data_IF_411895388868
#
_entry.id   IF_411895388868
#
_cell.length_a   1.000
_cell.length_b   1.000
_cell.length_c   1.000
_cell.angle_alpha   90.00
_cell.angle_beta   90.00
_cell.angle_gamma   90.00
#
_symmetry.space_group_name_H-M   'P 1'
#
loop_
_entity.id
_entity.type
_entity.pdbx_description
1 polymer ?
#
# COMPACT_ATOMS: atom_id res chain seq x y z
N UNK A 1 13.53 64.33 -25.66
CA UNK A 1 12.70 62.75 -26.00
C UNK A 1 12.50 63.26 -27.18
N UNK A 2 13.39 61.58 -27.29
CA UNK A 2 13.19 61.55 -29.16
C UNK A 2 12.04 60.20 -29.44
N UNK A 3 11.49 60.58 -30.62
CA UNK A 3 10.94 59.20 -30.81
C UNK A 3 11.04 58.21 -31.12
N UNK A 4 10.27 56.90 -30.95
CA UNK A 4 10.98 55.24 -31.03
C UNK A 4 10.93 55.46 -32.85
N UNK A 5 11.89 54.49 -32.75
CA UNK A 5 12.53 54.15 -34.57
C UNK A 5 10.97 52.79 -35.03
N UNK A 6 10.69 52.68 -36.46
CA UNK A 6 9.35 52.34 -36.53
C UNK A 6 9.58 50.33 -36.97
N UNK A 7 8.76 50.09 -36.28
CA UNK A 7 8.58 48.66 -36.62
C UNK A 7 8.12 48.01 -37.91
N UNK A 8 9.39 46.92 -38.16
CA UNK A 8 9.51 46.49 -39.65
C UNK A 8 8.36 44.88 -39.09
N UNK A 9 7.70 44.83 -40.08
CA UNK A 9 6.14 43.90 -40.22
C UNK A 9 7.45 42.75 -41.07
N UNK A 10 7.73 41.15 -40.18
CA UNK A 10 7.96 40.72 -41.26
C UNK A 10 6.72 39.67 -41.61
N UNK A 11 6.22 39.50 -43.24
CA UNK A 11 5.57 38.84 -43.22
C UNK A 11 5.94 37.67 -43.73
N UNK A 12 5.73 35.98 -42.78
CA UNK A 12 6.47 35.13 -43.10
C UNK A 12 5.33 34.20 -43.52
N UNK A 13 4.75 33.65 -45.21
CA UNK A 13 4.33 32.59 -45.50
C UNK A 13 4.35 31.35 -45.61
N UNK A 14 3.64 31.17 -44.19
CA UNK A 14 3.85 29.31 -44.18
C UNK A 14 2.86 28.52 -44.84
N UNK A 15 3.16 28.08 -46.01
CA UNK A 15 2.60 27.36 -46.71
C UNK A 15 1.93 25.80 -45.85
N UNK A 16 0.95 25.78 -45.86
CA UNK A 16 0.26 24.83 -45.16
C UNK A 16 0.31 23.53 -46.07
N UNK A 17 1.09 22.22 -46.12
CA UNK A 17 1.10 21.20 -46.66
C UNK A 17 -0.08 20.69 -45.75
N UNK A 18 -0.99 19.96 -45.71
CA UNK A 18 -1.92 19.14 -45.84
C UNK A 18 -1.43 18.01 -45.14
N UNK A 19 -1.15 16.91 -43.69
CA UNK A 19 -1.48 16.23 -43.94
C UNK A 19 -3.10 15.11 -43.76
N UNK A 20 -3.61 14.05 -44.62
CA UNK A 20 -4.80 13.02 -45.04
C UNK A 20 -4.67 12.41 -43.81
N UNK A 21 -5.96 12.56 -43.05
CA UNK A 21 -7.00 11.97 -42.14
C UNK A 21 -6.68 11.07 -42.07
N UNK A 22 -5.57 10.39 -40.48
CA UNK A 22 -5.79 8.77 -40.05
C UNK A 22 -5.94 9.46 -38.88
N UNK A 23 -7.85 9.50 -38.52
CA UNK A 23 -8.31 9.58 -37.28
C UNK A 23 -7.82 8.58 -35.89
N UNK A 24 -7.07 8.72 -35.46
CA UNK A 24 -6.66 7.95 -34.10
C UNK A 24 -8.06 8.17 -32.98
N UNK A 25 -8.49 7.62 -33.27
CA UNK A 25 -9.63 7.48 -31.98
C UNK A 25 -8.90 7.12 -30.79
N UNK A 26 -8.12 7.15 -29.58
CA UNK A 26 -7.66 6.35 -28.73
C UNK A 26 -8.87 5.40 -27.99
N UNK A 27 -8.83 3.93 -28.26
CA UNK A 27 -9.52 3.24 -28.17
C UNK A 27 -9.04 2.81 -26.26
N UNK A 28 -10.11 3.75 -25.27
CA UNK A 28 -9.29 3.28 -24.09
C UNK A 28 -9.97 1.71 -23.88
N UNK A 29 -9.15 0.81 -24.09
CA UNK A 29 -9.00 -0.62 -23.60
C UNK A 29 -8.96 -0.71 -22.33
N UNK A 30 -10.44 -0.09 -21.65
CA UNK A 30 -10.99 -0.59 -20.43
C UNK A 30 -10.44 -2.11 -20.23
N UNK A 31 -9.00 -2.52 -19.93
CA UNK A 31 -8.95 -3.96 -19.32
C UNK A 31 -9.28 -4.22 -18.36
N UNK A 32 -10.31 -4.96 -17.87
CA UNK A 32 -10.97 -5.29 -16.42
C UNK A 32 -10.52 -6.13 -16.18
N UNK A 33 -9.68 -5.80 -15.22
CA UNK A 33 -8.39 -6.90 -14.67
C UNK A 33 -9.10 -7.06 -13.44
N UNK A 34 -10.46 -8.09 -13.56
CA UNK A 34 -10.76 -8.86 -12.70
C UNK A 34 -10.18 -10.05 -12.14
N UNK A 35 -8.85 -9.97 -11.20
CA UNK A 35 -8.05 -11.29 -11.26
C UNK A 35 -8.18 -10.91 -9.57
N UNK A 36 -8.76 -11.95 -9.01
CA UNK A 36 -8.28 -12.52 -7.56
C UNK A 36 -7.18 -12.18 -7.37
N UNK A 37 -6.74 -11.19 -6.68
CA UNK A 37 -5.00 -10.75 -6.13
C UNK A 37 -3.97 -12.01 -6.03
N UNK A 38 -3.85 -12.44 -7.04
CA UNK A 38 -2.50 -13.68 -6.76
C UNK A 38 -1.81 -13.16 -7.94
N UNK A 39 -0.74 -12.82 -7.13
CA UNK A 39 0.77 -12.80 -7.65
C UNK A 39 1.19 -14.36 -7.43
N UNK A 40 0.68 -15.20 -8.16
CA UNK A 40 1.32 -16.69 -8.73
C UNK A 40 2.93 -16.83 -9.44
N UNK A 41 3.93 -16.67 -7.80
CA UNK A 41 4.84 -17.27 -8.64
C UNK A 41 4.51 -18.77 -8.23
N UNK A 42 4.28 -19.60 -9.06
CA UNK A 42 3.90 -20.88 -8.58
C UNK A 42 5.60 -21.44 -7.81
N UNK A 43 5.99 -21.34 -7.05
CA UNK A 43 6.49 -22.48 -6.67
C UNK A 43 5.77 -23.90 -6.24
N UNK A 44 6.08 -24.26 -7.39
CA UNK A 44 5.35 -25.35 -6.62
C UNK A 44 6.10 -26.08 -5.45
N UNK A 45 5.89 -26.84 -4.94
CA UNK A 45 6.80 -27.33 -3.66
C UNK A 45 7.10 -28.40 -3.94
N UNK A 46 8.46 -28.86 -4.21
CA UNK A 46 9.41 -29.62 -4.10
C UNK A 46 8.08 -31.45 -3.93
N UNK A 47 8.26 -32.29 -4.38
CA UNK A 47 7.23 -33.56 -4.15
C UNK A 47 7.54 -33.77 -2.60
N UNK A 48 8.72 -33.65 -1.94
CA UNK A 48 8.89 -33.98 -0.71
C UNK A 48 8.04 -33.06 0.51
N UNK A 49 7.66 -31.29 0.31
CA UNK A 49 7.28 -30.82 0.91
C UNK A 49 5.64 -30.74 0.69
N UNK A 50 4.84 -31.07 -0.66
CA UNK A 50 3.24 -31.59 -0.51
C UNK A 50 3.38 -33.13 0.34
N UNK A 51 4.09 -34.14 0.37
CA UNK A 51 4.46 -34.99 1.30
C UNK A 51 4.10 -35.00 2.55
N UNK A 52 4.83 -34.12 3.05
CA UNK A 52 4.54 -33.51 4.51
C UNK A 52 3.36 -33.06 4.97
N UNK A 53 2.35 -32.18 3.68
CA UNK A 53 0.63 -31.63 4.14
C UNK A 53 0.42 -32.78 4.12
N UNK A 54 0.34 -34.46 2.78
CA UNK A 54 -0.38 -35.06 2.84
C UNK A 54 -0.29 -36.30 3.91
N UNK A 55 0.25 -36.01 4.61
CA UNK A 55 0.97 -36.56 6.20
C UNK A 55 -0.15 -36.08 6.93
N UNK A 56 -0.27 -34.55 6.99
CA UNK A 56 -1.53 -34.16 8.35
C UNK A 56 -2.99 -34.31 7.69
N UNK A 57 -3.05 -34.31 5.91
CA UNK A 57 -4.46 -35.24 5.50
C UNK A 57 -5.02 -36.93 6.58
N UNK A 58 -3.86 -37.18 6.65
CA UNK A 58 -4.49 -38.78 7.01
C UNK A 58 -4.54 -38.72 8.69
N UNK A 59 -4.47 -37.53 9.48
CA UNK A 59 -4.61 -37.57 10.81
C UNK A 59 -5.78 -36.87 11.09
N UNK A 60 -6.80 -36.69 10.35
CA UNK A 60 -7.71 -35.40 10.30
C UNK A 60 -8.71 -36.68 10.09
N UNK A 61 -8.80 -37.72 9.82
CA UNK A 61 -10.11 -38.34 9.21
C UNK A 61 -11.11 -39.03 10.69
N UNK A 62 -11.06 -38.24 11.50
CA UNK A 62 -11.48 -38.38 13.08
C UNK A 62 -12.52 -37.83 13.59
N UNK A 63 -12.62 -36.68 12.84
CA UNK A 63 -13.78 -35.62 13.59
C UNK A 63 -14.80 -34.80 12.89
N UNK A 64 -15.84 -34.40 12.76
CA UNK A 64 -17.09 -34.22 11.73
C UNK A 64 -16.44 -32.54 11.31
N UNK A 65 -16.58 -32.86 9.77
CA UNK A 65 -16.18 -32.25 8.33
C UNK A 65 -16.77 -30.87 8.31
N UNK A 66 -16.19 -30.00 8.61
CA UNK A 66 -16.02 -29.08 8.20
C UNK A 66 -16.09 -29.06 6.39
N UNK A 67 -16.52 -28.08 5.59
CA UNK A 67 -15.91 -27.98 4.12
C UNK A 67 -14.79 -28.17 3.60
N UNK A 68 -14.03 -29.02 3.31
CA UNK A 68 -12.46 -29.24 2.91
C UNK A 68 -12.00 -28.16 2.26
N UNK A 69 -13.06 -27.60 1.19
CA UNK A 69 -12.07 -26.57 0.56
C UNK A 69 -11.58 -25.03 1.13
N UNK A 70 -11.85 -24.32 2.47
CA UNK A 70 -11.91 -23.73 2.88
C UNK A 70 -10.43 -23.45 3.97
N UNK A 71 -9.70 -24.88 4.20
CA UNK A 71 -8.86 -24.40 4.51
C UNK A 71 -7.17 -24.53 4.32
N UNK A 72 -7.42 -25.51 2.45
CA UNK A 72 -6.12 -24.87 2.56
C UNK A 72 -5.45 -23.95 1.74
N UNK A 73 -6.32 -22.89 1.36
CA UNK A 73 -5.94 -21.21 1.23
C UNK A 73 -5.27 -20.72 3.09
N UNK A 74 -5.99 -20.63 3.60
CA UNK A 74 -5.16 -20.33 5.58
C UNK A 74 -4.04 -21.45 5.44
N UNK A 75 -3.67 -22.43 5.29
CA UNK A 75 -2.97 -23.38 5.21
C UNK A 75 -1.72 -22.79 4.55
N UNK A 76 -1.54 -22.36 3.17
CA UNK A 76 -0.90 -21.73 2.42
C UNK A 76 -0.36 -20.36 3.25
N UNK A 77 -1.17 -19.74 3.01
CA UNK A 77 -1.44 -18.37 3.85
C UNK A 77 0.17 -18.57 5.21
N UNK A 78 -0.50 -19.03 5.89
CA UNK A 78 0.37 -19.58 7.19
C UNK A 78 1.77 -19.81 7.07
N UNK A 79 2.01 -21.01 6.24
CA UNK A 79 3.51 -21.62 6.24
C UNK A 79 3.82 -20.28 5.27
N UNK A 80 3.34 -19.66 4.02
CA UNK A 80 4.33 -19.01 3.54
C UNK A 80 4.81 -17.48 4.36
N UNK A 81 3.87 -17.40 5.40
CA UNK A 81 4.35 -16.18 6.02
C UNK A 81 5.09 -15.96 7.51
N UNK A 82 5.30 -17.57 7.70
CA UNK A 82 6.24 -18.35 8.52
C UNK A 82 7.69 -17.89 7.81
N UNK A 83 7.40 -18.78 6.56
CA UNK A 83 8.84 -19.04 6.04
C UNK A 83 9.26 -17.20 5.45
N UNK A 84 8.62 -16.48 5.51
CA UNK A 84 9.23 -14.88 4.90
C UNK A 84 9.52 -14.54 6.89
N UNK A 85 8.65 -14.81 7.69
CA UNK A 85 9.36 -14.43 9.42
C UNK A 85 10.66 -14.87 9.30
N UNK A 86 11.37 -15.74 9.05
CA UNK A 86 12.54 -16.31 9.31
C UNK A 86 13.24 -15.94 8.18
N UNK A 87 13.48 -15.37 7.34
CA UNK A 87 14.14 -14.32 6.45
C UNK A 87 13.85 -13.01 7.01
N UNK A 88 13.15 -12.61 7.57
CA UNK A 88 12.81 -11.51 8.14
C UNK A 88 13.75 -11.26 9.11
N UNK A 89 14.00 -12.51 9.89
CA UNK A 89 14.60 -12.29 11.52
C UNK A 89 16.35 -12.35 11.11
N UNK A 90 16.82 -12.12 9.57
CA UNK A 90 17.95 -12.19 9.31
C UNK A 90 18.41 -10.36 8.81
N UNK A 91 17.44 -9.66 9.21
CA UNK A 91 17.04 -7.91 8.73
C UNK A 91 18.31 -7.64 10.20
N UNK A 92 18.90 -6.39 9.92
CA UNK A 92 18.92 -5.56 10.98
C UNK A 92 17.96 -4.59 12.21
N UNK A 93 18.26 -4.93 13.11
CA UNK A 93 17.48 -4.69 14.10
C UNK A 93 16.36 -3.14 13.74
N UNK A 94 15.02 -3.19 13.65
CA UNK A 94 14.23 -2.07 13.70
C UNK A 94 13.94 -1.19 14.37
N UNK A 95 14.69 -1.91 16.01
CA UNK A 95 14.96 -0.56 16.78
C UNK A 95 15.75 0.25 17.06
N UNK A 96 16.62 0.26 15.23
CA UNK A 96 17.36 1.65 15.05
C UNK A 96 16.25 2.71 15.00
N UNK A 97 16.71 4.09 15.00
CA UNK A 97 16.01 5.39 15.04
C UNK A 97 15.98 5.97 13.34
N UNK A 98 15.12 5.84 12.16
CA UNK A 98 15.32 6.23 10.69
C UNK A 98 14.87 7.94 10.97
N UNK A 99 15.49 8.42 10.80
CA UNK A 99 15.34 9.74 10.43
C UNK A 99 15.68 10.23 8.68
N UNK A 100 14.21 10.80 8.63
CA UNK A 100 14.52 11.27 6.94
C UNK A 100 15.93 12.10 6.34
N UNK A 101 15.31 12.57 5.36
CA UNK A 101 16.97 13.83 5.07
C UNK A 101 16.69 15.27 5.78
N UNK A 102 15.51 15.61 6.45
CA UNK A 102 15.30 16.53 7.39
C UNK A 102 15.96 16.39 8.57
N UNK A 103 16.08 15.53 8.96
CA UNK A 103 16.64 14.81 10.48
C UNK A 103 15.48 14.51 11.15
N UNK A 104 14.28 14.13 10.52
CA UNK A 104 13.08 14.55 11.36
C UNK A 104 13.33 12.73 11.47
N UNK A 105 12.61 12.24 12.67
CA UNK A 105 12.38 10.70 13.39
C UNK A 105 11.26 10.72 12.45
N UNK A 106 11.48 9.55 11.64
CA UNK A 106 10.31 7.95 10.94
C UNK A 106 9.69 8.26 12.24
N UNK A 107 7.97 8.28 11.96
CA UNK A 107 7.17 7.28 12.70
C UNK A 107 5.71 7.20 12.07
N UNK A 108 6.06 5.98 11.50
CA UNK A 108 4.89 5.17 10.25
C UNK A 108 3.77 4.54 10.81
N UNK A 109 2.53 4.97 11.00
CA UNK A 109 1.17 4.57 11.04
C UNK A 109 0.96 3.62 9.77
N UNK A 110 0.15 2.51 10.35
CA UNK A 110 0.48 1.12 9.10
C UNK A 110 -1.15 0.71 9.20
N UNK A 111 -1.87 0.92 8.40
CA UNK A 111 -3.19 0.02 7.94
C UNK A 111 -3.30 -1.04 7.46
N UNK A 112 -3.65 -2.59 8.38
CA UNK A 112 -3.53 -3.56 7.52
C UNK A 112 -4.68 -3.83 7.16
N UNK A 113 -5.18 -3.93 5.91
CA UNK A 113 -6.54 -3.74 4.91
C UNK A 113 -6.83 -5.30 5.83
N UNK A 114 -7.77 -5.37 6.87
CA UNK A 114 -8.61 -6.64 6.76
C UNK A 114 -9.89 -6.56 6.34
N UNK A 115 -11.04 -7.50 6.27
CA UNK A 115 -12.54 -7.49 6.60
C UNK A 115 -12.78 -7.58 7.93
N UNK A 116 -14.23 -6.83 8.74
CA UNK A 116 -14.61 -7.85 9.94
C UNK A 116 -14.73 -9.10 9.51
N UNK A 117 -15.56 -9.43 11.22
CA UNK A 117 -15.84 -10.86 10.83
C UNK A 117 -14.78 -12.00 11.10
N UNK A 118 -15.07 -13.41 11.74
CA UNK A 118 -14.57 -14.44 12.06
C UNK A 118 -13.50 -15.13 11.28
N UNK A 119 -14.21 -14.67 9.71
CA UNK A 119 -13.83 -15.68 8.26
C UNK A 119 -12.44 -14.76 8.50
N UNK A 120 -11.98 -13.49 8.68
CA UNK A 120 -10.29 -12.98 8.56
C UNK A 120 -9.83 -13.18 10.03
N UNK A 121 -10.44 -13.55 10.65
CA UNK A 121 -9.34 -13.44 12.39
C UNK A 121 -7.99 -14.29 11.98
N UNK A 122 -8.35 -15.87 11.39
CA UNK A 122 -7.66 -16.67 11.20
C UNK A 122 -6.45 -16.02 10.54
N UNK A 123 -6.13 -15.19 9.37
CA UNK A 123 -5.25 -14.53 8.98
C UNK A 123 -4.42 -13.42 9.77
N UNK A 124 -5.70 -13.02 10.51
CA UNK A 124 -5.22 -11.40 11.31
C UNK A 124 -4.09 -11.93 12.35
N UNK A 125 -4.29 -13.84 12.78
CA UNK A 125 -3.61 -14.30 13.91
C UNK A 125 -2.14 -14.87 13.28
N UNK A 126 -2.47 -14.82 12.01
CA UNK A 126 -1.17 -14.88 11.44
C UNK A 126 -0.28 -13.82 11.00
N UNK A 127 -0.87 -12.41 11.01
CA UNK A 127 -0.24 -11.28 10.53
C UNK A 127 0.83 -11.49 12.61
N UNK A 128 0.01 -11.39 13.30
CA UNK A 128 0.18 -11.03 14.94
C UNK A 128 1.01 -11.62 14.73
N UNK A 129 1.18 -13.21 14.88
CA UNK A 129 2.30 -13.99 15.17
C UNK A 129 3.65 -14.10 14.33
N UNK A 130 3.45 -13.17 13.12
CA UNK A 130 4.83 -13.11 11.74
C UNK A 130 5.14 -11.74 12.89
N UNK A 131 4.89 -11.25 11.46
CA UNK A 131 5.47 -9.84 11.41
C UNK A 131 5.04 -8.35 12.32
N UNK A 132 3.40 -8.82 12.46
CA UNK A 132 3.11 -7.66 13.76
C UNK A 132 3.43 -7.95 15.24
N UNK A 133 4.67 -8.75 15.30
CA UNK A 133 4.74 -9.23 16.65
C UNK A 133 5.85 -7.71 17.05
N UNK A 134 5.80 -7.59 18.45
CA UNK A 134 5.78 -6.29 18.82
C UNK A 134 7.85 -6.30 18.95
N UNK A 135 9.09 -6.75 18.34
CA UNK A 135 10.44 -7.07 18.28
C UNK A 135 10.68 -5.76 17.21
N UNK A 136 11.53 -5.21 17.62
CA UNK A 136 12.39 -4.16 17.54
C UNK A 136 11.34 -3.22 16.41
N UNK A 137 10.51 -2.37 17.30
CA UNK A 137 10.58 -0.90 17.17
C UNK A 137 9.21 -1.14 15.97
N UNK A 138 8.54 -2.40 15.95
CA UNK A 138 6.82 -2.32 15.67
C UNK A 138 6.27 -2.41 16.69
N UNK A 139 5.06 -1.88 16.72
CA UNK A 139 4.22 -1.25 17.99
C UNK A 139 3.01 -1.38 17.67
N UNK A 140 1.96 -2.26 18.21
CA UNK A 140 0.52 -1.89 18.41
C UNK A 140 0.01 -0.43 18.25
N UNK A 141 -0.56 0.36 17.60
CA UNK A 141 -0.93 1.40 17.62
C UNK A 141 -1.60 2.24 18.38
N UNK A 142 -2.90 0.92 19.24
CA UNK A 142 -3.45 1.16 20.06
C UNK A 142 -2.88 1.23 21.53
N UNK A 143 -2.08 0.97 21.67
CA UNK A 143 -1.04 0.81 22.77
C UNK A 143 -0.37 2.62 22.73
N UNK A 144 -0.53 3.33 22.13
CA UNK A 144 -0.03 4.80 21.53
C UNK A 144 1.26 5.31 21.44
N UNK A 145 1.49 5.97 20.99
CA UNK A 145 3.02 6.93 20.75
C UNK A 145 3.91 6.23 21.64
N UNK A 146 5.26 5.50 21.54
CA UNK A 146 6.61 5.14 21.95
C UNK A 146 7.53 6.01 21.23
N UNK A 147 8.54 6.01 22.17
CA UNK A 147 10.26 6.85 21.77
C UNK A 147 10.67 5.39 21.33
N UNK A 148 10.54 3.87 21.28
CA UNK A 148 11.32 2.86 21.46
C UNK A 148 10.49 2.33 19.81
N UNK A 149 9.41 2.80 19.23
CA UNK A 149 8.68 2.51 18.15
C UNK A 149 8.93 3.29 16.58
N UNK A 150 9.04 2.88 15.74
CA UNK A 150 9.52 3.49 14.32
C UNK A 150 8.13 2.79 13.24
N UNK A 151 7.56 1.96 13.58
CA UNK A 151 5.97 1.60 13.19
C UNK A 151 5.18 0.99 13.82
N UNK A 152 3.82 1.53 13.38
CA UNK A 152 2.85 1.58 14.64
C UNK A 152 1.68 0.83 13.73
N UNK A 153 1.06 -0.39 13.73
CA UNK A 153 0.34 -1.36 13.85
C UNK A 153 -0.94 -0.99 14.16
N UNK A 154 -2.10 -1.33 12.75
CA UNK A 154 -3.19 -1.68 13.39
C UNK A 154 -4.18 -2.19 11.94
N UNK A 155 -5.06 -3.43 12.62
CA UNK A 155 -5.85 -3.90 11.02
C UNK A 155 -7.15 -2.21 11.15
N UNK A 156 -6.94 -2.29 9.87
CA UNK A 156 -8.10 -1.27 9.07
C UNK A 156 -9.16 -1.92 8.69
N UNK A 157 -10.25 -1.95 9.43
CA UNK A 157 -11.83 -2.42 8.75
C UNK A 157 -12.64 -1.16 8.59
N UNK A 158 -13.96 -1.16 7.75
CA UNK A 158 -14.71 -0.86 7.88
C UNK A 158 -16.09 -1.33 8.55
N UNK A 159 -16.97 0.35 8.83
CA UNK A 159 -18.06 0.02 9.36
C UNK A 159 -18.90 -1.47 9.28
N UNK A 160 -19.06 -2.11 10.37
CA UNK A 160 -19.96 -3.60 9.93
C UNK A 160 -21.03 -3.59 10.98
N UNK A 161 -21.82 -2.16 11.17
CA UNK A 161 -23.04 -1.90 11.60
C UNK A 161 -24.28 -3.05 11.58
N UNK A 162 -23.92 -3.25 10.35
CA UNK A 162 -25.05 -4.29 9.38
C UNK A 162 -24.62 -5.77 10.03
N UNK A 163 -23.62 -6.18 10.16
CA UNK A 163 -23.04 -7.82 10.07
C UNK A 163 -22.91 -8.26 11.11
N UNK A 164 -22.77 -7.32 12.40
CA UNK A 164 -22.23 -8.09 13.42
C UNK A 164 -21.47 -6.86 14.04
N UNK A 165 -20.95 -7.03 15.08
CA UNK A 165 -20.14 -6.18 15.89
C UNK A 165 -18.58 -6.96 15.94
N UNK A 166 -17.57 -6.91 15.32
CA UNK A 166 -16.43 -7.74 15.52
C UNK A 166 -16.65 -7.29 16.96
N UNK A 167 -15.75 -8.44 17.78
CA UNK A 167 -15.30 -8.38 19.07
C UNK A 167 -14.48 -7.03 19.12
N UNK A 168 -14.33 -6.13 20.44
CA UNK A 168 -13.65 -5.09 20.33
C UNK A 168 -12.20 -4.85 20.65
N UNK A 169 -11.21 -6.02 19.29
CA UNK A 169 -10.04 -6.06 19.64
C UNK A 169 -9.26 -4.60 19.27
N UNK A 170 -8.43 -4.58 20.41
CA UNK A 170 -7.41 -3.63 20.72
C UNK A 170 -6.63 -3.08 19.23
N UNK A 171 -6.20 -3.96 18.34
CA UNK A 171 -5.61 -3.94 17.37
C UNK A 171 -6.20 -3.60 15.73
N UNK A 172 -7.72 -3.54 16.52
CA UNK A 172 -8.42 -3.14 15.19
C UNK A 172 -9.15 -1.79 15.13
N UNK A 173 -9.31 -0.94 14.11
CA UNK A 173 -9.60 0.22 13.75
C UNK A 173 -10.69 0.03 12.61
N UNK A 174 -11.66 0.62 13.20
CA UNK A 174 -13.07 0.76 12.76
C UNK A 174 -13.04 2.14 11.88
N UNK A 175 -13.11 1.94 10.58
CA UNK A 175 -13.33 3.05 9.71
C UNK A 175 -14.30 3.62 9.60
N UNK A 176 -15.07 4.82 9.03
CA UNK A 176 -16.59 5.63 8.88
C UNK A 176 -16.54 5.17 7.22
N UNK A 177 -16.73 3.79 7.20
CA UNK A 177 -17.22 3.60 6.10
C UNK A 177 -17.63 2.57 5.99
N UNK A 178 -19.08 2.09 4.91
CA UNK A 178 -19.12 1.03 5.18
C UNK A 178 -17.58 -0.48 4.60
N UNK A 179 -17.61 -1.20 4.61
CA UNK A 179 -16.68 -2.27 4.83
C UNK A 179 -17.03 -2.52 3.25
N UNK A 180 -16.10 -1.79 2.36
CA UNK A 180 -15.63 -2.14 0.97
C UNK A 180 -14.19 -2.47 0.64
N UNK A 181 -13.30 -3.42 -0.21
CA UNK A 181 -11.78 -3.63 -0.63
C UNK A 181 -11.62 -2.61 -1.08
N UNK A 182 -12.68 -2.46 -2.48
CA UNK A 182 -12.31 -1.60 -3.26
C UNK A 182 -12.84 -0.53 -3.37
N UNK A 183 -13.99 0.14 -2.89
CA UNK A 183 -14.84 1.39 -3.04
C UNK A 183 -14.15 2.39 -2.14
N UNK A 184 -12.74 2.75 -2.01
CA UNK A 184 -12.42 3.96 -1.28
C UNK A 184 -12.37 3.92 0.21
N UNK A 185 -11.97 2.23 0.68
CA UNK A 185 -11.30 2.61 2.23
C UNK A 185 -9.77 2.63 2.21
N UNK A 186 -9.00 2.80 1.29
CA UNK A 186 -7.58 3.20 1.28
C UNK A 186 -7.84 4.82 1.30
N UNK A 187 -8.48 5.16 0.90
CA UNK A 187 -8.96 7.05 0.88
C UNK A 187 -9.76 7.42 2.19
N UNK A 188 -10.48 6.74 2.64
CA UNK A 188 -10.99 6.98 4.14
C UNK A 188 -9.98 6.65 5.29
N UNK A 189 -8.53 5.36 5.10
CA UNK A 189 -7.94 5.07 5.84
C UNK A 189 -6.75 6.36 5.82
N UNK A 190 -6.05 7.16 4.67
CA UNK A 190 -5.03 7.85 5.16
C UNK A 190 -6.01 9.15 5.15
N UNK A 191 -6.93 9.52 5.31
CA UNK A 191 -7.49 10.60 6.02
C UNK A 191 -7.79 10.30 7.26
N UNK A 192 -8.67 9.33 7.74
CA UNK A 192 -8.99 9.35 8.77
C UNK A 192 -7.55 8.96 10.07
N UNK A 193 -6.00 8.32 9.44
CA UNK A 193 -5.30 7.77 10.17
C UNK A 193 -4.60 8.94 10.30
N UNK A 194 -5.05 10.32 9.26
CA UNK A 194 -4.05 11.96 9.33
C UNK A 194 -4.37 12.55 10.55
N UNK A 195 -6.27 12.56 10.48
CA UNK A 195 -6.53 13.52 11.56
C UNK A 195 -6.46 12.94 12.73
N UNK A 196 -6.39 11.82 13.07
CA UNK A 196 -6.33 11.04 14.62
C UNK A 196 -5.11 10.87 14.95
N UNK A 197 -4.37 10.24 14.38
CA UNK A 197 -2.74 10.22 14.87
C UNK A 197 -1.76 11.28 13.85
N UNK A 198 -1.54 12.54 14.85
CA UNK A 198 -1.01 13.93 14.02
C UNK A 198 -0.10 13.72 14.02
N UNK A 199 1.02 13.05 15.30
CA UNK A 199 2.14 12.56 15.43
C UNK A 199 2.86 12.27 14.55
N UNK A 200 2.01 11.40 13.51
CA UNK A 200 2.82 10.51 12.94
C UNK A 200 3.39 11.21 11.97
N UNK A 201 4.44 10.96 10.87
CA UNK A 201 5.23 11.42 9.65
C UNK A 201 4.68 11.35 8.56
N UNK A 202 4.06 9.39 8.40
CA UNK A 202 4.24 8.73 7.38
C UNK A 202 2.90 7.69 7.51
N UNK A 203 1.91 7.43 6.70
CA UNK A 203 1.17 6.74 6.84
C UNK A 203 1.06 5.68 5.54
N UNK A 204 0.65 4.47 5.93
CA UNK A 204 0.79 3.23 5.14
C UNK A 204 -0.41 2.82 4.94
N UNK A 205 -0.77 2.20 3.79
CA UNK A 205 -2.27 0.90 3.68
C UNK A 205 -0.73 0.16 3.11
N UNK A 206 -1.19 -1.62 3.77
CA UNK A 206 -0.61 -2.48 3.71
C UNK A 206 -1.80 -3.68 3.53
N UNK A 207 -1.92 -4.67 2.24
CA UNK A 207 -2.74 -5.46 2.32
C UNK A 207 -2.26 -6.75 3.56
N UNK A 208 -3.40 -7.39 3.94
CA UNK A 208 -3.24 -8.58 5.02
C UNK A 208 -2.25 -9.47 4.69
N UNK A 209 -2.39 -9.92 3.26
CA UNK A 209 -1.44 -10.75 2.11
C UNK A 209 -0.40 -10.47 1.58
N UNK A 210 0.36 -8.80 2.78
CA UNK A 210 1.93 -8.76 1.87
C UNK A 210 2.71 -8.94 3.42
N UNK A 211 3.62 -9.64 3.20
CA UNK A 211 4.75 -9.49 4.21
C UNK A 211 5.83 -8.47 4.06
N UNK A 212 5.61 -7.05 5.23
CA UNK A 212 6.51 -6.13 5.04
C UNK A 212 8.20 -6.40 5.76
N UNK A 213 9.00 -5.85 4.53
CA UNK A 213 10.46 -6.11 5.36
C UNK A 213 10.90 -5.01 5.37
N UNK A 214 10.76 -4.53 6.98
CA UNK A 214 10.54 -3.28 7.65
C UNK A 214 11.88 -1.94 7.57
N UNK A 215 13.06 -3.11 7.57
CA UNK A 215 14.27 -2.74 7.63
C UNK A 215 14.58 -1.93 6.33
N UNK A 216 14.03 -2.51 5.14
CA UNK A 216 13.96 -1.99 3.92
C UNK A 216 13.56 -0.95 3.28
N UNK A 217 11.92 -1.49 3.69
CA UNK A 217 11.30 -0.03 3.69
C UNK A 217 11.59 1.15 4.06
N UNK A 218 11.98 1.20 5.58
CA UNK A 218 12.63 2.60 6.32
C UNK A 218 13.43 2.78 5.80
N UNK A 219 14.93 2.33 5.56
CA UNK A 219 15.59 2.59 4.66
C UNK A 219 15.50 3.51 3.22
N UNK A 220 14.30 2.65 2.47
CA UNK A 220 13.89 3.63 1.08
C UNK A 220 13.42 4.85 1.40
N UNK A 221 12.63 4.77 3.05
CA UNK A 221 11.75 6.28 3.46
C UNK A 221 13.19 7.05 3.38
N UNK A 222 14.02 6.91 4.48
CA UNK A 222 14.80 7.90 4.87
C UNK A 222 16.10 8.28 3.98
N UNK A 223 16.08 7.61 2.55
CA UNK A 223 17.13 8.01 1.30
C UNK A 223 16.50 9.21 0.82
N UNK A 224 15.51 9.38 0.78
CA UNK A 224 14.55 9.97 -0.19
C UNK A 224 14.69 11.46 -0.33
N UNK A 225 15.08 12.44 -1.45
CA UNK A 225 14.93 13.36 -1.50
C UNK A 225 13.99 14.41 -1.38
N UNK A 226 13.77 15.52 -0.61
CA UNK A 226 13.08 16.79 -0.72
C UNK A 226 13.28 17.37 -1.99
N UNK A 227 11.76 17.64 -2.80
CA UNK A 227 10.83 18.00 -2.45
C UNK A 227 9.95 16.81 -2.72
N UNK A 228 10.39 15.86 -3.17
CA UNK A 228 9.36 14.65 -3.66
C UNK A 228 8.60 13.14 -2.53
N UNK A 229 8.57 14.03 -1.58
CA UNK A 229 7.51 12.81 -0.50
C UNK A 229 6.11 13.47 -1.22
N UNK A 230 5.65 12.28 -1.60
CA UNK A 230 4.13 12.25 -1.81
C UNK A 230 3.32 10.71 -1.74
N UNK A 231 4.19 9.89 -2.49
CA UNK A 231 3.08 8.67 -2.62
C UNK A 231 4.81 7.78 -2.97
N UNK A 232 4.39 6.41 -2.15
CA UNK A 232 5.33 5.07 -2.26
C UNK A 232 4.87 3.80 -2.70
N UNK A 233 4.91 2.92 -3.26
CA UNK A 233 4.38 1.74 -3.17
C UNK A 233 5.22 1.26 -4.65
N UNK A 234 5.15 0.15 -4.45
CA UNK A 234 5.71 -1.11 -5.79
C UNK A 234 4.86 -2.25 -5.44
N UNK A 235 4.10 -2.92 -6.16
CA UNK A 235 3.92 -4.06 -6.61
C UNK A 235 5.42 -4.74 -7.42
N UNK A 236 5.89 -5.95 -6.96
CA UNK A 236 7.04 -6.34 -7.64
C UNK A 236 6.48 -6.83 -9.25
N UNK A 237 5.08 -6.59 -9.02
CA UNK A 237 4.70 -7.46 -10.48
C UNK A 237 4.64 -5.78 -11.82
N UNK A 238 5.91 -6.64 -12.79
CA UNK A 238 5.50 -5.95 -14.12
C UNK A 238 4.39 -6.19 -14.93
N UNK A 239 3.61 -6.61 -14.73
CA UNK A 239 2.28 -7.13 -15.28
C UNK A 239 1.04 -5.81 -14.51
N UNK A 240 0.98 -5.96 -13.32
CA UNK A 240 -0.22 -5.15 -13.06
C UNK A 240 -0.70 -3.63 -12.20
N UNK A 241 0.44 -3.20 -12.65
CA UNK A 241 0.95 -1.33 -12.07
C UNK A 241 2.54 -0.91 -11.90
N UNK A 242 3.04 -0.29 -12.79
CA UNK A 242 4.06 -0.18 -12.03
C UNK A 242 3.40 1.21 -11.07
N UNK A 243 3.76 1.55 -10.33
CA UNK A 243 3.53 2.69 -9.31
C UNK A 243 4.29 4.23 -9.96
N UNK A 244 3.51 4.41 -10.50
CA UNK A 244 3.63 5.72 -10.97
C UNK A 244 3.95 6.84 -10.09
N UNK A 245 5.24 6.85 -9.69
CA UNK A 245 5.74 8.37 -9.32
C UNK A 245 6.22 9.15 -9.80
N UNK A 246 5.27 10.57 -9.75
CA UNK A 246 5.62 11.74 -10.42
C UNK A 246 6.81 11.86 -9.83
N UNK A 247 7.62 12.63 -11.17
CA UNK A 247 9.36 13.29 -10.53
C UNK A 247 9.16 14.45 -10.10
N UNK A 248 9.82 14.53 -8.86
CA UNK A 248 9.79 15.42 -7.73
C UNK A 248 9.72 16.92 -8.43
N UNK A 249 10.00 17.02 -9.89
CA UNK A 249 9.76 18.26 -10.74
C UNK A 249 8.30 18.25 -10.44
N UNK A 250 7.41 17.25 -10.67
CA UNK A 250 5.81 18.02 -10.20
C UNK A 250 5.64 18.38 -8.79
N UNK A 251 6.43 18.62 -8.22
CA UNK A 251 5.73 19.47 -6.98
C UNK A 251 4.59 18.51 -5.98
N UNK A 252 3.61 19.61 -5.59
CA UNK A 252 2.68 19.02 -4.13
C UNK A 252 1.07 18.74 -5.45
N UNK A 253 0.10 17.51 -4.53
CA UNK A 253 -0.79 16.88 -6.00
C UNK A 253 -1.95 18.76 -5.55
N UNK A 254 -2.10 19.05 -6.41
CA UNK A 254 -3.32 20.54 -6.88
C UNK A 254 -4.80 20.09 -6.08
N UNK A 255 -4.77 20.73 -5.14
CA UNK A 255 -6.13 20.32 -3.97
C UNK A 255 -6.08 19.01 -3.75
N UNK A 256 -5.10 18.56 -3.33
CA UNK A 256 -4.73 16.77 -2.77
C UNK A 256 -5.36 15.52 -3.37
N UNK A 257 -5.93 15.95 -5.32
CA UNK A 257 -6.18 15.39 -5.88
C UNK A 257 -4.64 14.42 -6.51
N UNK A 258 -4.44 13.45 -5.92
CA UNK A 258 -2.88 12.75 -6.65
C UNK A 258 -3.62 12.08 -7.87
N UNK A 259 -4.50 12.58 -8.80
CA UNK A 259 -4.25 12.79 -10.37
C UNK A 259 -3.76 14.11 -10.96
N UNK A 260 -3.88 14.81 -9.92
CA UNK A 260 -3.87 16.17 -10.47
C UNK A 260 -2.69 16.90 -9.68
N UNK A 261 -1.61 17.25 -10.57
CA UNK A 261 -0.62 17.89 -9.98
C UNK A 261 -0.25 19.55 -10.50
N UNK A 262 0.29 20.45 -9.53
CA UNK A 262 0.22 21.88 -9.94
C UNK A 262 1.10 22.10 -11.20
N UNK A 263 1.60 21.53 -11.91
CA UNK A 263 2.10 21.27 -13.62
C UNK A 263 1.69 21.23 -14.36
N UNK A 264 1.21 21.43 -15.39
CA UNK A 264 0.13 21.09 -16.72
C UNK A 264 1.32 19.95 -17.50
N UNK A 265 2.25 19.10 -16.83
CA UNK A 265 2.89 17.95 -17.60
C UNK A 265 1.81 17.02 -17.33
N UNK A 266 1.21 15.99 -18.26
CA UNK A 266 0.29 15.16 -18.35
C UNK A 266 0.89 13.83 -17.75
N UNK A 267 2.45 13.78 -17.38
CA UNK A 267 3.55 12.72 -16.67
C UNK A 267 3.26 13.27 -15.18
N UNK A 268 2.88 13.87 -14.84
CA UNK A 268 2.72 14.34 -12.92
C UNK A 268 1.49 13.86 -12.79
N UNK A 269 1.11 12.30 -12.39
CA UNK A 269 0.38 12.26 -11.59
C UNK A 269 1.04 10.93 -10.82
N UNK A 270 0.34 10.64 -9.82
CA UNK A 270 0.55 9.13 -8.90
C UNK A 270 -0.37 8.34 -8.69
N UNK A 271 -0.42 7.06 -8.73
CA UNK A 271 -1.06 6.42 -8.28
C UNK A 271 -0.32 4.94 -7.65
N UNK A 272 -1.05 4.73 -6.59
CA UNK A 272 -0.75 4.28 -5.37
C UNK A 272 -1.83 2.75 -5.51
N UNK A 273 -0.80 1.56 -6.17
CA UNK A 273 -1.75 0.75 -6.63
C UNK A 273 -1.13 -0.85 -6.03
N UNK A 274 -2.02 -1.80 -5.51
CA UNK A 274 -1.46 -2.82 -5.42
C UNK A 274 -1.43 -3.07 -3.61
N UNK A 275 -0.14 -3.67 -3.25
CA UNK A 275 -0.68 -4.75 -1.75
C UNK A 275 0.03 -3.56 -0.72
N UNK A 276 1.08 -2.79 -1.22
CA UNK A 276 1.82 -1.98 -0.04
C UNK A 276 1.95 -0.88 -0.72
N UNK A 277 1.39 0.52 -0.11
CA UNK A 277 1.91 1.93 -0.35
C UNK A 277 1.78 2.95 0.80
N UNK A 278 2.37 3.63 1.13
CA UNK A 278 2.23 4.85 1.86
C UNK A 278 2.92 6.48 1.35
N UNK A 279 1.93 7.14 2.29
CA UNK A 279 1.56 8.64 1.92
C UNK A 279 2.54 9.83 3.27
N UNK A 280 2.89 10.50 2.96
CA UNK A 280 3.25 11.53 3.93
C UNK A 280 2.39 12.05 4.66
N UNK A 281 2.34 12.27 6.05
CA UNK A 281 0.84 12.52 7.01
C UNK A 281 0.33 13.77 6.30
N UNK A 282 1.54 14.79 5.90
CA UNK A 282 0.47 15.83 5.26
C UNK A 282 -0.45 15.70 3.76
N UNK A 283 0.13 15.16 3.14
CA UNK A 283 -0.45 14.17 1.76
C UNK A 283 -1.47 13.49 2.27
N UNK A 284 -1.81 12.62 3.15
CA UNK A 284 -2.79 11.82 3.48
C UNK A 284 -3.87 12.35 4.36
N UNK A 285 -3.56 13.66 5.03
CA UNK A 285 -4.35 15.18 5.63
C UNK A 285 -5.45 15.54 4.80
N UNK A 286 -5.49 15.22 2.87
CA UNK A 286 -5.74 16.08 2.25
C UNK A 286 -6.47 15.34 1.31
#
# INVERSE_FOLDING_TARGET
YAPPPPQRHLSAQLSMARPRHSQFVPILVAASCITYGQSLIFVTPGPEEVAKYDRVRSVQNHSGFHRSGELLPYYLFRARWFGEKHKAENFPDIAKQWTDRRGTRIQLVVGVFSIAGSQEQPYRDVVRETWMNPRGGVCMLALGQSERCTVYVTFAVGNTQDLGQDPEEEDVTILPIHENMDEGKSRVWFQYAAAEWTWATHIMKLDIDSFPYWSYVLDQMAQRELPCENVYGGTMSAWCGAVFMPDCACGKPKNSDFMQYNIADPGCFAYGHGSMYFLSRELAAN
#
